data_IF_245525310146
#
_entry.id   IF_245525310146
#
_cell.length_a   1.000
_cell.length_b   1.000
_cell.length_c   1.000
_cell.angle_alpha   90.00
_cell.angle_beta   90.00
_cell.angle_gamma   90.00
#
_symmetry.space_group_name_H-M   'P 1'
#
loop_
_entity.id
_entity.type
_entity.pdbx_description
1 polymer ?
#
# COMPACT_ATOMS: atom_id res chain seq x y z
N UNK A 1 -9.20 6.29 12.73
CA UNK A 1 -8.05 8.10 12.41
C UNK A 1 -8.03 8.42 11.37
N UNK A 2 -6.53 7.00 10.74
CA UNK A 2 -5.65 7.63 9.46
C UNK A 2 -6.31 7.36 8.17
N UNK A 3 -7.99 6.88 8.81
CA UNK A 3 -8.58 7.08 7.13
C UNK A 3 -9.34 8.04 6.77
N UNK A 4 -9.82 9.07 7.49
CA UNK A 4 -10.39 9.99 7.91
C UNK A 4 -9.25 11.04 7.50
N UNK A 5 -7.54 11.12 7.97
CA UNK A 5 -6.96 12.08 7.20
C UNK A 5 -6.68 11.82 6.37
N UNK A 6 -6.51 10.88 5.24
CA UNK A 6 -6.48 10.29 3.62
C UNK A 6 -7.13 10.71 3.22
N UNK A 7 -8.49 10.42 3.66
CA UNK A 7 -9.81 11.11 2.34
C UNK A 7 -9.45 12.68 2.75
N UNK A 8 -9.27 13.82 3.88
CA UNK A 8 -9.49 15.06 4.32
C UNK A 8 -8.10 15.29 3.53
N UNK A 9 -7.32 15.08 3.30
CA UNK A 9 -6.24 14.82 2.48
C UNK A 9 -6.51 14.88 0.83
N UNK A 10 -7.37 13.97 0.19
CA UNK A 10 -7.91 13.54 -0.83
C UNK A 10 -8.83 14.71 -1.43
N UNK A 11 -9.12 15.58 -0.39
CA UNK A 11 -10.58 16.28 -1.04
C UNK A 11 -9.29 17.55 -0.98
N UNK A 12 -8.33 17.80 -0.30
CA UNK A 12 -7.35 18.84 -0.21
C UNK A 12 -6.93 19.19 -1.47
N UNK A 13 -6.46 17.73 -1.92
CA UNK A 13 -5.19 18.06 -3.17
C UNK A 13 -6.21 17.50 -4.57
N UNK A 14 -7.69 17.14 -4.21
CA UNK A 14 -8.14 17.09 -6.13
C UNK A 14 -9.29 17.55 -5.98
N UNK A 15 -10.05 18.15 -4.75
CA UNK A 15 -11.33 18.96 -5.07
C UNK A 15 -11.09 20.48 -4.06
N UNK A 16 -10.16 21.01 -4.57
CA UNK A 16 -9.95 22.42 -3.84
C UNK A 16 -10.50 22.97 -5.03
N UNK A 17 -11.27 24.10 -3.95
CA UNK A 17 -11.80 25.17 -4.99
C UNK A 17 -11.64 26.88 -3.85
N UNK A 18 -11.95 27.66 -4.19
CA UNK A 18 -11.66 28.60 -3.70
C UNK A 18 -13.08 29.89 -3.06
N UNK A 19 -13.87 29.07 -2.82
CA UNK A 19 -15.03 28.89 -2.03
C UNK A 19 -14.86 27.83 -0.97
N UNK A 20 -14.96 27.88 0.44
CA UNK A 20 -15.18 27.47 1.68
C UNK A 20 -16.23 26.58 1.26
N UNK A 21 -17.28 26.99 1.23
CA UNK A 21 -18.52 26.13 1.23
C UNK A 21 -18.95 25.14 0.60
N UNK A 22 -18.03 25.54 -0.91
CA UNK A 22 -18.07 24.17 -2.07
C UNK A 22 -16.78 22.94 -1.07
N UNK A 23 -15.86 22.82 -1.04
CA UNK A 23 -15.16 22.50 -0.09
C UNK A 23 -15.98 21.88 1.01
N UNK A 24 -16.68 22.30 2.11
CA UNK A 24 -17.06 21.71 3.15
C UNK A 24 -18.46 20.73 2.30
N UNK A 25 -19.20 21.25 1.26
CA UNK A 25 -19.92 19.98 0.32
C UNK A 25 -19.08 18.81 -0.11
N UNK A 26 -17.92 19.05 -0.51
CA UNK A 26 -17.25 18.18 -0.92
C UNK A 26 -16.69 16.96 -0.19
N UNK A 27 -16.50 17.69 1.16
CA UNK A 27 -16.17 16.86 2.34
C UNK A 27 -16.96 15.97 3.08
N UNK A 28 -18.56 16.50 3.10
CA UNK A 28 -19.48 15.69 3.31
C UNK A 28 -19.97 14.70 2.26
N UNK A 29 -19.67 15.13 0.89
CA UNK A 29 -20.11 13.71 -0.32
C UNK A 29 -19.21 12.86 -0.08
N UNK A 30 -17.70 13.13 0.68
CA UNK A 30 -16.82 12.22 0.63
C UNK A 30 -17.10 11.21 1.63
N UNK A 31 -18.34 11.74 2.38
CA UNK A 31 -17.70 11.11 4.18
C UNK A 31 -18.29 9.72 4.11
N UNK A 32 -17.26 9.39 4.97
CA UNK A 32 -17.11 7.47 5.44
C UNK A 32 -18.76 7.77 5.83
N UNK A 33 -19.70 8.41 6.07
CA UNK A 33 -20.80 7.96 6.73
C UNK A 33 -22.08 6.71 5.75
N UNK A 34 -21.85 7.13 4.22
CA UNK A 34 -22.33 6.31 3.49
C UNK A 34 -21.86 4.85 3.43
N UNK A 35 -20.45 5.21 3.37
CA UNK A 35 -20.04 3.52 3.75
C UNK A 35 -19.81 2.77 4.88
N UNK A 36 -20.09 3.63 6.50
CA UNK A 36 -20.28 2.62 7.28
C UNK A 36 -22.37 3.01 7.28
N UNK A 37 -22.66 3.32 6.68
CA UNK A 37 -24.32 3.23 7.14
C UNK A 37 -24.31 1.93 5.88
N UNK A 38 -23.95 1.91 5.01
CA UNK A 38 -23.76 0.34 3.94
C UNK A 38 -23.52 -0.60 4.29
N UNK A 39 -22.37 -0.65 5.71
CA UNK A 39 -21.88 -2.21 5.99
C UNK A 39 -23.02 -2.22 7.21
N UNK A 40 -23.74 -1.67 7.74
CA UNK A 40 -24.88 -1.39 8.66
C UNK A 40 -25.76 -1.99 8.03
N UNK A 41 -26.41 -1.78 7.00
CA UNK A 41 -27.63 -1.89 6.47
C UNK A 41 -27.30 -3.56 5.47
N UNK A 42 -26.29 -3.81 5.36
CA UNK A 42 -25.42 -5.46 5.19
C UNK A 42 -25.39 -5.95 5.72
N UNK A 43 -25.25 -5.69 7.33
CA UNK A 43 -25.14 -6.94 8.27
C UNK A 43 -26.92 -7.17 8.50
N UNK A 44 -27.67 -6.14 8.70
CA UNK A 44 -28.85 -6.44 9.12
C UNK A 44 -29.19 -7.24 8.15
N UNK A 45 -28.89 -7.31 7.01
CA UNK A 45 -29.86 -7.51 5.98
C UNK A 45 -29.50 -9.43 5.74
N UNK A 46 -27.73 -9.63 6.11
CA UNK A 46 -27.42 -10.94 6.48
C UNK A 46 -27.81 -11.71 7.74
N UNK A 47 -28.44 -10.86 8.47
CA UNK A 47 -29.22 -11.37 9.91
C UNK A 47 -30.37 -12.10 8.94
N UNK A 48 -31.12 -11.23 8.19
CA UNK A 48 -32.39 -11.32 7.88
C UNK A 48 -32.17 -12.85 6.44
N UNK A 49 -31.10 -13.19 5.89
CA UNK A 49 -31.00 -14.08 5.01
C UNK A 49 -30.75 -15.29 5.59
N UNK A 50 -29.86 -14.93 6.65
CA UNK A 50 -29.49 -16.57 7.85
C UNK A 50 -30.75 -17.07 8.76
N UNK A 51 -31.59 -15.98 9.23
CA UNK A 51 -32.70 -16.30 9.61
C UNK A 51 -34.26 -16.69 8.96
N UNK A 52 -34.73 -15.97 7.64
CA UNK A 52 -34.99 -16.71 6.67
C UNK A 52 -34.32 -18.02 5.84
N UNK A 53 -33.52 -18.70 5.65
CA UNK A 53 -33.05 -19.76 5.39
C UNK A 53 -33.40 -20.50 6.27
N UNK A 54 -32.77 -20.46 7.61
CA UNK A 54 -32.53 -21.21 8.87
C UNK A 54 -34.32 -21.70 9.01
N UNK A 55 -35.24 -20.46 8.87
CA UNK A 55 -36.49 -20.53 8.87
C UNK A 55 -37.14 -21.89 8.18
N UNK A 56 -36.93 -21.53 7.05
CA UNK A 56 -37.42 -22.50 5.64
C UNK A 56 -37.09 -24.21 6.17
N UNK A 57 -35.64 -23.71 6.20
CA UNK A 57 -34.93 -25.24 6.22
C UNK A 57 -35.66 -26.28 8.01
N UNK A 58 -36.08 -25.14 8.80
CA UNK A 58 -36.28 -26.44 9.75
C UNK A 58 -37.83 -26.15 9.61
N UNK A 59 -38.99 -25.65 8.37
CA UNK A 59 -40.04 -26.46 8.06
C UNK A 59 -40.64 -27.89 7.85
N UNK A 60 -40.98 -28.63 8.44
CA UNK A 60 -40.92 -29.91 7.91
C UNK A 60 -41.92 -30.14 6.41
N UNK A 61 -42.70 -29.65 6.45
CA UNK A 61 -43.67 -29.62 5.40
C UNK A 61 -43.90 -28.65 3.72
N UNK A 62 -42.49 -27.78 4.11
CA UNK A 62 -42.29 -27.21 3.37
C UNK A 62 -42.77 -26.34 2.37
N UNK A 63 -43.76 -25.58 3.37
CA UNK A 63 -45.05 -24.88 2.52
C UNK A 63 -44.90 -23.14 2.98
N UNK A 64 -43.82 -22.79 3.67
CA UNK A 64 -43.69 -21.55 3.51
C UNK A 64 -42.67 -20.78 2.49
N UNK A 65 -43.42 -21.16 0.98
CA UNK A 65 -42.89 -20.27 0.10
C UNK A 65 -42.39 -18.70 -0.02
N UNK A 66 -43.30 -17.92 0.85
CA UNK A 66 -42.41 -16.80 1.27
C UNK A 66 -41.87 -16.48 1.95
N UNK A 67 -41.06 -17.33 2.77
CA UNK A 67 -39.96 -17.41 3.67
C UNK A 67 -38.65 -17.60 2.58
N UNK A 68 -38.33 -19.16 1.76
CA UNK A 68 -38.07 -18.95 0.71
C UNK A 68 -37.59 -17.77 -0.18
N UNK A 69 -38.66 -17.20 -0.32
CA UNK A 69 -38.63 -16.22 -1.56
C UNK A 69 -37.78 -15.01 -0.87
N UNK A 70 -37.79 -15.15 0.92
CA UNK A 70 -37.44 -13.39 1.33
C UNK A 70 -36.10 -14.00 1.37
N UNK A 71 -35.21 -14.97 1.42
CA UNK A 71 -33.96 -15.72 1.15
C UNK A 71 -33.13 -15.71 0.31
N UNK A 72 -34.30 -15.96 -0.92
CA UNK A 72 -33.52 -15.96 -2.28
C UNK A 72 -33.09 -14.03 -2.42
N UNK A 73 -34.27 -13.15 -2.04
CA UNK A 73 -34.00 -11.99 -2.51
C UNK A 73 -33.18 -11.58 -1.85
N UNK A 74 -33.10 -11.24 -0.21
CA UNK A 74 -31.96 -10.69 0.19
C UNK A 74 -30.66 -11.00 0.02
N UNK A 75 -30.60 -12.69 -0.41
CA UNK A 75 -29.07 -12.92 -0.87
C UNK A 75 -28.83 -12.10 -1.96
N UNK A 76 -29.63 -11.97 -3.48
CA UNK A 76 -28.58 -11.28 -4.15
C UNK A 76 -28.47 -9.84 -3.83
N UNK A 77 -29.40 -8.91 -2.67
CA UNK A 77 -29.55 -7.90 -2.53
C UNK A 77 -27.71 -7.79 -1.54
N UNK A 78 -27.47 -8.81 -0.55
CA UNK A 78 -26.25 -9.14 0.34
C UNK A 78 -25.35 -9.18 -0.69
N UNK A 79 -25.22 -9.67 -1.93
CA UNK A 79 -23.96 -10.01 -2.75
C UNK A 79 -23.75 -8.82 -3.24
N UNK A 80 -25.11 -8.04 -3.85
CA UNK A 80 -24.72 -6.65 -4.32
C UNK A 80 -23.98 -5.36 -3.21
N UNK A 81 -24.83 -5.62 -2.09
CA UNK A 81 -24.17 -4.65 -0.94
C UNK A 81 -22.82 -5.03 -1.39
N UNK A 82 -22.35 -6.15 -0.78
CA UNK A 82 -21.37 -6.66 -0.80
C UNK A 82 -20.14 -6.01 -1.68
N UNK A 83 -20.14 -6.25 -3.13
CA UNK A 83 -19.67 -5.60 -4.01
C UNK A 83 -19.44 -4.18 -4.00
N UNK A 84 -20.70 -3.35 -3.60
CA UNK A 84 -20.72 -1.70 -3.11
C UNK A 84 -19.82 -1.63 -1.85
N UNK A 85 -19.92 -2.39 -0.93
CA UNK A 85 -18.68 -1.88 0.24
C UNK A 85 -17.24 -2.41 -0.19
N UNK A 86 -17.15 -2.97 -1.45
CA UNK A 86 -15.62 -2.93 -1.48
C UNK A 86 -15.19 -2.24 -2.20
N UNK A 87 -15.98 -1.94 -3.55
CA UNK A 87 -15.67 -1.25 -4.31
C UNK A 87 -15.50 0.53 -4.07
N UNK A 88 -16.73 1.59 -2.88
CA UNK A 88 -17.09 2.32 -2.52
C UNK A 88 -15.45 3.22 -2.01
N UNK A 89 -14.37 1.94 -1.46
CA UNK A 89 -13.65 3.31 -0.96
C UNK A 89 -12.65 2.92 -2.26
N UNK A 90 -12.54 2.47 -3.26
CA UNK A 90 -11.40 2.71 -4.11
C UNK A 90 -12.42 4.09 -4.97
N UNK A 91 -13.48 4.21 -5.41
CA UNK A 91 -13.97 5.69 -5.63
C UNK A 91 -13.81 6.74 -4.67
N UNK A 92 -13.59 6.60 -3.48
CA UNK A 92 -13.18 7.59 -2.39
C UNK A 92 -12.30 8.07 -2.31
N UNK A 93 -11.29 7.01 -2.57
CA UNK A 93 -10.10 7.36 -2.24
C UNK A 93 -8.76 7.46 -3.58
N UNK A 94 -9.29 6.83 -4.95
CA UNK A 94 -8.66 6.61 -6.65
C UNK A 94 -8.01 5.20 -6.24
N UNK A 95 -7.04 5.00 -7.31
CA UNK A 95 -6.19 3.60 -7.61
C UNK A 95 -4.59 4.20 -6.70
N UNK A 96 -4.11 5.11 -6.07
CA UNK A 96 -2.86 5.17 -5.79
C UNK A 96 -2.94 5.37 -4.15
N UNK A 97 -4.01 5.78 -3.23
CA UNK A 97 -3.91 6.59 -1.93
C UNK A 97 -3.43 5.02 -1.14
N UNK A 98 -2.18 5.47 -0.77
CA UNK A 98 -1.95 4.47 0.99
C UNK A 98 -2.67 5.21 1.81
N UNK A 99 -3.10 4.56 2.85
CA UNK A 99 -4.21 5.32 4.07
C UNK A 99 -2.77 5.17 5.04
N UNK A 100 -2.20 6.51 4.81
CA UNK A 100 -1.37 7.29 6.03
C UNK A 100 -2.30 8.34 7.25
N UNK A 101 -0.88 8.06 8.00
CA UNK A 101 -2.15 9.51 8.74
C UNK A 101 -1.15 10.45 8.16
N UNK A 102 -1.72 12.00 8.86
CA UNK A 102 -1.20 13.22 8.50
C UNK A 102 0.35 13.09 8.74
N UNK A 103 0.50 12.78 10.16
CA UNK A 103 2.01 12.94 10.52
C UNK A 103 3.05 11.95 9.83
N UNK A 104 2.69 10.60 9.08
CA UNK A 104 3.44 9.69 8.56
C UNK A 104 3.73 10.40 6.77
N UNK A 105 2.38 10.88 6.64
CA UNK A 105 2.45 11.84 5.05
C UNK A 105 3.24 12.88 5.43
N UNK A 106 3.44 14.04 6.39
CA UNK A 106 4.30 15.13 6.78
C UNK A 106 5.74 14.25 6.89
N UNK A 107 6.00 13.25 7.43
CA UNK A 107 7.52 12.51 7.87
C UNK A 107 7.95 12.39 6.45
N UNK A 108 7.00 11.45 5.26
CA UNK A 108 7.28 11.51 3.79
C UNK A 108 7.62 12.64 3.08
N UNK A 109 6.88 13.87 2.99
CA UNK A 109 7.56 15.07 2.22
C UNK A 109 8.44 15.19 3.24
N UNK A 110 8.46 15.90 4.10
CA UNK A 110 9.90 15.99 4.92
C UNK A 110 10.66 15.48 4.46
N UNK A 111 11.18 14.30 4.53
CA UNK A 111 12.15 13.34 3.91
C UNK A 111 12.43 13.50 2.41
N UNK A 112 11.53 13.79 1.75
CA UNK A 112 11.58 13.48 0.08
C UNK A 112 12.51 15.69 -0.01
N UNK A 113 11.84 16.35 0.87
CA UNK A 113 12.20 17.97 0.80
C UNK A 113 13.37 18.09 1.06
N UNK A 114 14.10 17.29 2.25
CA UNK A 114 15.23 17.13 2.48
C UNK A 114 16.31 17.10 1.28
N UNK A 115 15.99 16.42 0.69
CA UNK A 115 16.85 15.45 -0.48
C UNK A 115 17.52 14.55 -0.68
N UNK A 116 17.19 13.73 0.93
CA UNK A 116 17.34 12.52 1.29
C UNK A 116 16.58 11.44 0.66
N UNK A 117 16.98 11.51 -0.75
CA UNK A 117 16.79 9.62 -1.58
C UNK A 117 17.73 9.60 -0.41
N UNK A 118 16.99 8.42 0.21
CA UNK A 118 17.85 7.37 0.84
C UNK A 118 17.96 6.43 -0.48
N UNK A 119 18.39 7.00 -0.96
CA UNK A 119 19.32 5.42 -1.82
C UNK A 119 20.29 5.14 0.01
N UNK A 120 19.96 4.18 0.25
CA UNK A 120 20.53 3.38 1.90
C UNK A 120 21.80 3.09 1.00
N UNK A 121 22.94 4.60 1.39
CA UNK A 121 24.08 4.03 1.00
C UNK A 121 24.84 3.26 1.88
N UNK A 122 25.19 1.83 1.53
CA UNK A 122 25.19 0.85 2.15
C UNK A 122 26.30 1.16 2.87
N UNK A 123 26.66 0.68 4.48
CA UNK A 123 27.74 0.65 5.38
C UNK A 123 28.19 -0.44 5.60
N UNK A 124 29.55 -0.17 5.55
CA UNK A 124 30.50 -1.14 5.93
C UNK A 124 30.30 -1.80 7.27
N UNK A 125 30.07 -3.16 7.40
CA UNK A 125 29.97 -3.95 8.64
C UNK A 125 30.73 -3.75 9.37
N UNK A 126 32.00 -4.08 9.54
CA UNK A 126 33.09 -3.66 10.34
C UNK A 126 33.79 -2.69 11.01
N UNK A 127 33.27 -1.82 10.07
CA UNK A 127 34.12 -0.22 10.31
C UNK A 127 32.80 1.18 10.21
N UNK A 128 31.47 1.28 9.86
CA UNK A 128 30.70 1.99 9.65
C UNK A 128 31.20 2.79 8.84
N UNK A 129 32.34 2.44 7.58
CA UNK A 129 32.08 3.26 6.48
C UNK A 129 31.36 3.42 5.52
N UNK A 130 30.83 4.74 5.05
CA UNK A 130 29.90 4.40 3.81
C UNK A 130 30.65 3.86 2.45
N UNK A 131 29.54 3.13 1.39
CA UNK A 131 30.24 2.27 0.67
C UNK A 131 29.09 3.17 -0.16
N UNK A 132 29.26 2.48 -1.49
CA UNK A 132 28.81 3.09 -2.65
C UNK A 132 27.53 2.07 -3.36
N UNK A 133 27.10 1.84 -2.43
CA UNK A 133 26.39 0.35 -2.73
C UNK A 133 24.65 0.52 -2.16
N UNK A 134 23.42 0.45 -3.16
CA UNK A 134 22.05 0.74 -2.81
C UNK A 134 21.09 -0.38 -3.16
N UNK A 135 20.22 -0.07 -2.78
CA UNK A 135 18.57 -0.70 -3.14
C UNK A 135 18.10 -0.25 -4.35
N UNK A 136 18.16 -1.08 -5.44
CA UNK A 136 16.69 -0.60 -6.14
C UNK A 136 15.80 -0.81 -5.45
N UNK A 137 14.14 0.09 -6.55
CA UNK A 137 12.86 -0.19 -6.04
C UNK A 137 12.59 -1.76 -6.21
N UNK A 138 13.13 -2.85 -6.84
CA UNK A 138 12.61 -3.94 -6.72
C UNK A 138 13.51 -4.79 -5.65
N UNK A 139 14.19 -4.08 -4.42
CA UNK A 139 15.11 -4.63 -3.48
C UNK A 139 16.37 -5.40 -3.89
N UNK A 140 16.50 -5.26 -5.06
CA UNK A 140 17.97 -5.41 -5.32
C UNK A 140 19.33 -4.78 -4.92
N UNK A 141 19.98 -5.45 -4.79
CA UNK A 141 21.89 -4.53 -4.68
C UNK A 141 22.46 -4.06 -5.63
N UNK A 142 22.40 -2.81 -5.91
CA UNK A 142 23.06 -2.07 -6.58
C UNK A 142 24.63 -1.87 -6.64
N UNK A 143 25.38 -1.66 -7.38
CA UNK A 143 26.71 -2.09 -6.99
C UNK A 143 27.35 -1.48 -8.43
N UNK A 144 28.65 -0.60 -8.48
CA UNK A 144 29.47 0.28 -9.94
C UNK A 144 29.90 -1.54 -10.95
N UNK A 145 29.68 -0.93 -11.76
CA UNK A 145 30.97 -2.23 -12.65
C UNK A 145 32.45 -2.11 -12.31
N UNK A 146 32.91 -3.21 -12.22
CA UNK A 146 34.68 -3.50 -12.06
C UNK A 146 35.40 -2.86 -12.83
N UNK A 147 34.83 -2.16 -14.25
CA UNK A 147 35.88 -2.02 -15.33
C UNK A 147 35.91 -0.63 -14.84
N UNK A 148 37.01 0.33 -14.88
CA UNK A 148 37.38 1.95 -14.83
C UNK A 148 36.80 2.17 -15.84
N UNK A 149 36.61 1.99 -17.17
CA UNK A 149 35.72 2.38 -17.86
C UNK A 149 34.48 2.39 -18.14
N UNK A 150 33.93 1.88 -17.19
CA UNK A 150 32.61 1.73 -17.39
C UNK A 150 31.75 2.00 -15.84
N UNK A 151 31.65 3.55 -15.59
CA UNK A 151 30.70 4.07 -14.55
C UNK A 151 29.32 3.58 -14.84
N UNK A 152 28.79 2.20 -14.77
CA UNK A 152 27.40 1.96 -15.34
C UNK A 152 27.45 1.57 -13.33
N UNK A 153 26.12 1.49 -12.87
CA UNK A 153 25.19 1.43 -11.90
C UNK A 153 24.44 -0.15 -12.17
N UNK A 154 24.43 -1.36 -11.54
CA UNK A 154 23.63 -2.59 -11.75
C UNK A 154 23.30 -3.42 -10.71
N UNK A 155 22.71 -4.40 -10.74
CA UNK A 155 21.76 -5.57 -9.50
C UNK A 155 23.56 -6.10 -9.47
N UNK A 156 23.79 -6.77 -8.26
CA UNK A 156 25.06 -7.44 -8.59
C UNK A 156 24.55 -8.95 -9.12
N UNK A 157 26.06 -9.17 -9.80
CA UNK A 157 25.84 -10.46 -10.55
C UNK A 157 25.10 -10.85 -11.60
N UNK A 158 24.54 -9.42 -12.06
CA UNK A 158 24.06 -9.62 -13.29
C UNK A 158 25.50 -8.64 -14.49
N UNK A 159 24.92 -9.37 -15.59
CA UNK A 159 25.57 -8.67 -17.11
C UNK A 159 25.44 -6.80 -17.13
N UNK A 160 26.83 -6.23 -17.29
CA UNK A 160 26.52 -4.67 -17.53
C UNK A 160 26.33 -5.01 -19.01
N UNK A 161 25.38 -4.07 -19.51
CA UNK A 161 25.17 -3.86 -21.25
C UNK A 161 26.01 -2.94 -21.75
N UNK A 162 26.91 -2.15 -20.87
CA UNK A 162 27.81 -1.35 -21.32
C UNK A 162 29.57 -2.05 -21.16
N UNK A 163 30.30 -2.51 -20.12
CA UNK A 163 31.09 -3.18 -19.96
C UNK A 163 31.19 -4.69 -20.84
N UNK A 164 30.38 -5.31 -20.61
CA UNK A 164 29.89 -7.15 -21.27
C UNK A 164 31.10 -7.55 -20.21
N UNK A 165 30.78 -7.12 -18.42
CA UNK A 165 31.23 -7.90 -17.61
C UNK A 165 30.49 -8.03 -16.29
N UNK A 166 30.21 -8.77 -15.58
CA UNK A 166 29.43 -8.87 -14.77
C UNK A 166 30.11 -8.18 -13.48
N UNK A 167 28.45 -7.26 -12.74
CA UNK A 167 28.44 -6.69 -11.85
C UNK A 167 29.25 -7.44 -10.42
N UNK A 168 30.09 -6.62 -9.40
CA UNK A 168 30.82 -7.53 -8.66
C UNK A 168 29.50 -8.09 -7.55
N UNK A 169 29.88 -9.18 -7.17
CA UNK A 169 29.14 -9.62 -5.88
C UNK A 169 29.51 -9.29 -4.51
N UNK A 170 30.79 -9.35 -4.31
CA UNK A 170 31.30 -8.72 -3.52
C UNK A 170 31.71 -7.40 -3.71
N UNK A 171 32.28 -6.74 -2.46
CA UNK A 171 32.97 -5.45 -2.21
C UNK A 171 33.53 -4.72 -1.42
N UNK A 172 34.95 -4.88 -2.09
CA UNK A 172 36.07 -4.45 -0.64
C UNK A 172 36.20 -3.09 -0.19
N UNK A 173 35.53 -3.10 1.29
CA UNK A 173 35.97 -1.88 1.45
C UNK A 173 37.32 -0.76 1.58
N UNK A 174 37.01 0.72 1.25
CA UNK A 174 38.34 1.30 1.22
C UNK A 174 39.03 1.41 2.48
N UNK A 175 37.84 1.55 3.31
CA UNK A 175 38.32 2.19 4.73
C UNK A 175 38.96 0.84 5.72
N UNK A 176 38.27 0.12 5.73
CA UNK A 176 38.92 -1.28 6.10
C UNK A 176 39.69 -2.55 5.57
N UNK A 177 39.28 -2.74 4.25
CA UNK A 177 40.17 -3.47 3.82
C UNK A 177 39.28 -4.83 3.63
N UNK A 178 38.06 -5.06 4.28
CA UNK A 178 37.63 -6.10 4.33
C UNK A 178 36.21 -6.35 3.15
N UNK A 179 36.72 -7.82 2.57
CA UNK A 179 35.82 -7.99 1.21
C UNK A 179 34.86 -8.68 1.37
N UNK A 180 33.69 -8.20 1.74
CA UNK A 180 32.41 -8.84 1.87
C UNK A 180 31.10 -9.35 0.74
N UNK A 181 30.21 -10.04 1.23
CA UNK A 181 29.18 -9.42 -0.21
C UNK A 181 28.70 -8.47 -0.22
N UNK A 182 28.21 -8.09 -1.44
CA UNK A 182 27.81 -6.76 -1.57
C UNK A 182 26.09 -6.14 -0.06
N UNK A 183 25.81 -7.48 -0.21
CA UNK A 183 24.43 -7.87 0.69
C UNK A 183 24.69 -7.16 2.47
N UNK A 184 25.99 -7.56 2.74
CA UNK A 184 26.04 -7.14 3.98
C UNK A 184 26.34 -5.92 4.49
N UNK A 185 26.22 -5.02 3.22
CA UNK A 185 26.28 -3.15 3.50
C UNK A 185 25.34 -2.75 3.65
N UNK A 186 24.14 -3.53 3.57
CA UNK A 186 22.80 -2.97 3.40
C UNK A 186 22.49 -3.49 5.01
N UNK A 187 22.38 -2.46 5.99
CA UNK A 187 22.11 -2.37 7.15
C UNK A 187 20.29 -3.21 7.29
N UNK A 188 20.47 -4.16 8.13
CA UNK A 188 18.98 -5.13 8.47
C UNK A 188 17.97 -4.22 9.23
N UNK A 189 18.18 -2.69 9.20
CA UNK A 189 17.41 -1.92 10.11
C UNK A 189 15.90 -1.81 10.50
N UNK A 190 15.35 -2.30 9.78
CA UNK A 190 13.55 -2.59 9.67
C UNK A 190 12.98 -3.98 9.89
N UNK A 191 13.90 -4.58 11.25
CA UNK A 191 13.11 -5.82 11.42
C UNK A 191 12.61 -6.01 12.66
N UNK A 192 12.22 -4.38 13.25
CA UNK A 192 11.40 -4.47 14.33
C UNK A 192 10.59 -2.68 14.58
#
# INVERSE_FOLDING_TARGET
KAVAETRDLHVKEHHVHTDVRVMEEAMREHSLYSWSAMVILWVLVLILNGWSGSHFIADRNVSDYPIYAIHLISGVILIYLLMHILWLPQRMLGDGTRVQTKAAAAAAADLLIDGVILTSEGVCPSCDASAPISLNENGETVVDCSSEDCSRRGPAGKLCEGCGENFPSRYTCQSCGINSPAADYIPDSEAW
#
